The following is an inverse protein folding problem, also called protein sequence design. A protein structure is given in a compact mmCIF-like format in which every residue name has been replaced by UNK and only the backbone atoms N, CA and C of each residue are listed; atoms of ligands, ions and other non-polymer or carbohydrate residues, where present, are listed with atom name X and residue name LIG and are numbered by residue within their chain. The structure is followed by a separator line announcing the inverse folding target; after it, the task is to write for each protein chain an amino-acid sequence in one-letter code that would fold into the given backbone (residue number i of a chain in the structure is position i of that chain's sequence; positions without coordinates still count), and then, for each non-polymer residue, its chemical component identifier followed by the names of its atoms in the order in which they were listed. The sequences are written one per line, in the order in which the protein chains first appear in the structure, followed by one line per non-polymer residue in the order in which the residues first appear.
data_IF_510058160290
#
_entry.id   IF_510058160290
#
_cell.length_a   1.000
_cell.length_b   1.000
_cell.length_c   1.000
_cell.angle_alpha   90.00
_cell.angle_beta   90.00
_cell.angle_gamma   90.00
#
_symmetry.space_group_name_H-M   'P 1'
#
loop_
_entity.id
_entity.type
_entity.pdbx_description
1 polymer ?
#
# COMPACT_ATOMS: atom_id res chain seq x y z
N UNK A 1 -38.45 2.49 -58.71
CA UNK A 1 -37.87 3.00 -57.95
C UNK A 1 -37.03 2.57 -56.64
N UNK A 2 -35.62 1.89 -56.31
CA UNK A 2 -35.42 1.60 -54.98
C UNK A 2 -35.55 2.45 -53.86
N UNK A 3 -35.60 2.27 -52.87
CA UNK A 3 -35.02 3.19 -51.36
C UNK A 3 -35.04 2.29 -50.42
N UNK A 4 -34.23 0.91 -50.78
CA UNK A 4 -34.21 -0.03 -49.21
C UNK A 4 -32.47 0.94 -48.68
N UNK A 5 -33.24 1.28 -47.99
CA UNK A 5 -32.47 1.93 -46.89
C UNK A 5 -31.47 1.14 -46.03
N UNK A 6 -30.41 0.92 -45.69
CA UNK A 6 -29.72 0.21 -44.81
C UNK A 6 -29.79 0.61 -43.39
N UNK A 7 -30.51 0.72 -42.68
CA UNK A 7 -30.71 0.92 -41.86
C UNK A 7 -30.08 0.31 -40.86
N UNK A 8 -28.45 0.16 -40.93
CA UNK A 8 -27.65 -0.28 -39.79
C UNK A 8 -27.62 0.22 -38.63
N UNK A 9 -28.44 0.05 -37.59
CA UNK A 9 -28.74 0.48 -36.88
C UNK A 9 -26.77 0.50 -36.00
N UNK A 10 -26.49 1.30 -35.29
CA UNK A 10 -25.31 1.10 -34.34
C UNK A 10 -25.38 0.41 -33.28
N UNK A 11 -24.97 -0.90 -33.00
CA UNK A 11 -24.41 -1.68 -32.09
C UNK A 11 -24.31 -0.94 -30.58
N UNK A 12 -25.61 -1.43 -30.08
CA UNK A 12 -25.58 -1.04 -28.48
C UNK A 12 -24.37 -0.77 -28.02
N UNK A 13 -23.73 0.34 -27.11
CA UNK A 13 -22.65 0.51 -26.43
C UNK A 13 -22.75 -0.39 -25.31
N UNK A 14 -21.91 -1.18 -25.40
CA UNK A 14 -21.48 -2.57 -24.59
C UNK A 14 -21.12 -1.90 -23.13
N UNK A 15 -21.23 -1.99 -22.21
CA UNK A 15 -20.56 -2.02 -21.05
C UNK A 15 -20.05 -3.74 -20.34
N UNK A 16 -18.30 -3.73 -20.28
CA UNK A 16 -18.03 -4.87 -20.20
C UNK A 16 -17.09 -4.51 -19.15
N UNK A 17 -17.58 -5.38 -17.77
CA UNK A 17 -16.63 -5.39 -16.45
C UNK A 17 -15.39 -6.24 -16.81
N UNK A 18 -14.33 -5.71 -17.18
CA UNK A 18 -12.61 -6.49 -16.68
C UNK A 18 -12.19 -6.37 -15.40
N UNK A 19 -12.23 -8.06 -15.23
CA UNK A 19 -11.68 -7.57 -14.27
C UNK A 19 -10.19 -7.30 -13.96
N UNK A 20 -9.86 -6.14 -13.21
CA UNK A 20 -8.49 -5.55 -12.58
C UNK A 20 -8.06 -6.62 -11.19
N UNK A 21 -6.50 -6.77 -11.59
CA UNK A 21 -6.19 -7.09 -10.45
C UNK A 21 -5.54 -6.09 -9.53
N UNK A 22 -6.30 -6.07 -8.25
CA UNK A 22 -5.69 -4.94 -7.52
C UNK A 22 -5.22 -5.81 -6.20
N UNK A 23 -3.94 -4.77 -5.75
CA UNK A 23 -3.29 -5.54 -4.59
C UNK A 23 -4.01 -5.28 -3.36
N UNK A 24 -3.78 -6.91 -2.71
CA UNK A 24 -4.49 -6.97 -1.51
C UNK A 24 -4.55 -5.88 -0.40
N UNK A 25 -3.40 -5.32 0.11
CA UNK A 25 -2.60 -4.51 0.65
C UNK A 25 -2.99 -2.89 0.41
N UNK A 26 -4.20 -2.36 0.55
CA UNK A 26 -4.39 -1.34 -0.11
C UNK A 26 -3.71 -0.12 0.51
N UNK A 27 -3.20 0.06 1.94
CA UNK A 27 -2.72 0.73 2.53
C UNK A 27 -1.63 0.49 3.56
N UNK A 28 -0.51 0.76 2.36
CA UNK A 28 0.74 0.50 3.74
C UNK A 28 1.14 0.62 4.77
N UNK A 29 0.96 0.77 6.19
CA UNK A 29 1.67 1.66 7.30
C UNK A 29 3.32 1.90 7.21
N UNK A 30 2.64 3.73 7.10
CA UNK A 30 3.93 4.39 7.24
C UNK A 30 5.19 3.64 8.06
N UNK A 31 6.62 3.64 7.19
CA UNK A 31 7.71 3.33 8.18
C UNK A 31 7.96 4.19 9.30
N UNK A 32 8.32 3.92 10.29
CA UNK A 32 8.60 4.69 11.24
C UNK A 32 9.87 5.30 11.40
N UNK A 33 10.14 7.34 11.47
CA UNK A 33 11.29 7.62 11.73
C UNK A 33 11.82 7.56 13.06
N UNK A 34 13.16 6.48 12.63
CA UNK A 34 13.98 6.10 14.00
C UNK A 34 14.34 7.15 14.65
N UNK A 35 14.86 7.16 15.65
CA UNK A 35 15.77 8.29 16.38
C UNK A 35 17.58 7.31 16.16
N UNK A 36 17.08 6.17 16.27
CA UNK A 36 18.27 5.64 15.94
C UNK A 36 19.16 5.90 14.32
N UNK A 37 18.59 5.97 13.59
CA UNK A 37 18.93 6.16 12.55
C UNK A 37 19.09 7.38 11.94
N UNK A 38 18.76 8.26 13.13
CA UNK A 38 19.42 10.27 12.80
C UNK A 38 20.69 9.83 13.65
N UNK A 39 21.13 9.17 14.53
CA UNK A 39 22.56 9.02 15.17
C UNK A 39 23.97 8.90 14.36
N UNK A 40 24.82 9.94 14.51
CA UNK A 40 26.10 9.43 13.75
C UNK A 40 26.71 8.66 13.87
N UNK A 41 27.66 7.65 13.47
CA UNK A 41 28.23 6.22 13.54
C UNK A 41 29.28 6.76 14.56
N UNK A 42 30.23 7.32 14.91
CA UNK A 42 30.92 8.02 16.13
C UNK A 42 30.10 8.15 17.44
N UNK A 43 28.26 8.26 17.44
CA UNK A 43 27.84 8.39 18.61
C UNK A 43 28.31 7.54 19.90
N UNK A 44 28.09 7.54 21.22
CA UNK A 44 28.63 6.80 22.14
C UNK A 44 27.51 6.23 22.32
N UNK A 45 28.14 4.49 22.35
CA UNK A 45 26.64 3.35 22.60
C UNK A 45 26.17 3.72 23.93
N UNK A 46 26.06 4.44 24.72
CA UNK A 46 25.17 4.63 25.57
C UNK A 46 23.86 5.37 25.03
N UNK A 47 24.12 6.49 24.25
CA UNK A 47 23.10 7.55 23.04
C UNK A 47 22.77 6.41 22.00
N UNK A 48 23.18 5.35 21.68
CA UNK A 48 22.64 4.23 20.60
C UNK A 48 21.10 3.31 21.47
N UNK A 49 22.00 3.19 22.57
CA UNK A 49 21.23 2.11 23.65
C UNK A 49 19.95 2.88 23.65
N UNK A 50 19.95 4.28 24.13
CA UNK A 50 18.68 4.75 24.91
C UNK A 50 17.63 5.14 23.38
N UNK A 51 18.15 5.70 22.97
CA UNK A 51 17.42 5.70 21.30
C UNK A 51 17.11 4.15 20.92
N UNK A 52 17.52 3.33 20.39
CA UNK A 52 16.72 1.86 20.37
C UNK A 52 15.86 1.89 21.54
N UNK A 53 16.37 1.85 22.62
CA UNK A 53 14.87 1.78 23.91
C UNK A 53 14.02 2.73 23.41
N UNK A 54 13.77 4.10 22.84
CA UNK A 54 12.60 4.73 22.54
C UNK A 54 11.72 4.27 21.47
N UNK A 55 12.78 4.02 20.51
CA UNK A 55 12.32 3.51 19.05
C UNK A 55 11.74 1.83 19.18
N UNK A 56 12.22 1.07 20.12
CA UNK A 56 10.90 -0.04 20.41
C UNK A 56 9.85 -0.46 20.36
N UNK A 57 9.39 0.19 21.44
CA UNK A 57 7.70 0.11 20.92
C UNK A 57 7.24 0.54 20.01
N UNK A 58 7.75 1.94 18.71
CA UNK A 58 7.22 2.25 17.49
C UNK A 58 7.70 1.09 16.97
N UNK A 59 8.85 0.29 16.58
CA UNK A 59 8.68 -0.60 16.05
C UNK A 59 8.09 -1.89 16.25
N UNK A 60 7.46 -2.24 17.73
CA UNK A 60 6.55 -3.27 17.88
C UNK A 60 5.21 -2.91 17.45
N UNK A 61 4.30 -1.19 17.49
CA UNK A 61 3.61 -0.54 16.98
C UNK A 61 3.72 -0.91 15.37
N UNK A 62 4.39 -1.19 14.83
CA UNK A 62 4.30 -0.59 13.36
C UNK A 62 4.50 -2.03 12.87
N UNK A 63 5.27 -3.20 12.94
CA UNK A 63 5.33 -4.47 13.34
C UNK A 63 4.09 -5.54 13.14
N UNK A 64 3.30 -5.04 14.45
CA UNK A 64 1.65 -5.45 14.60
C UNK A 64 0.57 -4.64 12.90
N UNK A 65 0.96 -3.53 12.84
CA UNK A 65 0.54 -3.02 11.95
C UNK A 65 0.55 -3.59 10.54
N UNK A 66 1.76 -3.77 10.40
CA UNK A 66 1.95 -4.78 8.94
C UNK A 66 0.90 -6.32 8.96
N UNK A 67 1.33 -6.89 10.13
CA UNK A 67 0.68 -8.01 10.31
C UNK A 67 -0.46 -8.01 10.36
N UNK A 68 -1.37 -7.19 10.86
CA UNK A 68 -2.38 -6.74 10.72
C UNK A 68 -2.89 -6.76 9.04
N UNK A 69 -2.13 -5.61 8.41
CA UNK A 69 -2.40 -5.15 7.12
C UNK A 69 -2.41 -7.01 5.93
N UNK A 70 -1.64 -6.88 6.38
CA UNK A 70 -1.02 -9.21 5.62
C UNK A 70 -2.23 -10.11 6.10
N UNK A 71 -2.41 -9.90 7.55
CA UNK A 71 -3.49 -10.94 7.71
C UNK A 71 -4.85 -11.08 6.90
N UNK A 72 -5.62 -9.07 7.02
CA UNK A 72 -6.79 -9.13 5.81
C UNK A 72 -6.48 -9.70 4.43
N UNK A 73 -5.30 -10.36 3.96
CA UNK A 73 -4.90 -10.90 2.60
C UNK A 73 -5.38 -12.12 2.76
N UNK A 74 -6.31 -12.72 2.25
CA UNK A 74 -6.58 -14.17 2.04
C UNK A 74 -7.49 -14.45 0.63
#
# INVERSE_FOLDING_TARGET
MLLAGCSTVPPATQIVEVPVHTPCVKEVPARPVYEFDKLPLDAPDGAKILALARDWPRGRKYEGALEGALAGCH
#
